data_IF_002512690602
#
_entry.id   IF_002512690602
#
_cell.length_a   1.000
_cell.length_b   1.000
_cell.length_c   1.000
_cell.angle_alpha   90.00
_cell.angle_beta   90.00
_cell.angle_gamma   90.00
#
_symmetry.space_group_name_H-M   'P 1'
#
loop_
_entity.id
_entity.type
_entity.pdbx_description
1 polymer ?
#
# COMPACT_ATOMS: atom_id res chain seq x y z
N UNK A 1 18.33 4.18 11.65
CA UNK A 1 17.66 3.05 11.14
C UNK A 1 17.90 3.53 9.21
N UNK A 2 17.92 2.75 8.55
CA UNK A 2 17.92 3.63 6.91
C UNK A 2 16.88 4.10 6.55
N UNK A 3 16.71 4.87 5.85
CA UNK A 3 16.10 5.54 4.80
C UNK A 3 16.04 5.42 3.02
N UNK A 4 14.87 4.43 3.10
CA UNK A 4 14.41 3.76 1.56
C UNK A 4 14.16 4.99 0.43
N UNK A 5 14.78 4.81 -0.62
CA UNK A 5 14.53 6.02 -1.71
C UNK A 5 13.83 5.06 -2.52
N UNK A 6 12.44 5.52 -3.27
CA UNK A 6 11.65 4.61 -4.15
C UNK A 6 11.03 5.66 -5.27
N UNK A 7 11.26 4.97 -6.08
CA UNK A 7 10.96 5.65 -7.53
C UNK A 7 9.70 4.85 -8.12
N UNK A 8 8.24 5.79 -7.92
CA UNK A 8 7.26 5.61 -8.62
C UNK A 8 6.77 5.94 -10.40
N UNK A 9 7.08 5.36 -11.09
CA UNK A 9 7.09 5.41 -12.55
C UNK A 9 5.44 5.56 -12.79
N UNK A 10 5.13 6.43 -13.49
CA UNK A 10 3.43 6.10 -14.43
C UNK A 10 2.82 4.85 -14.50
N UNK A 11 4.09 4.03 -15.41
CA UNK A 11 3.24 2.42 -15.21
C UNK A 11 3.44 1.95 -13.90
N UNK A 12 2.98 1.41 -13.29
CA UNK A 12 3.23 0.80 -11.52
C UNK A 12 4.35 -0.42 -11.83
N UNK A 13 4.12 -1.09 -12.60
CA UNK A 13 5.16 -2.36 -12.25
C UNK A 13 6.75 -1.94 -12.94
N UNK A 14 6.88 -0.57 -13.35
CA UNK A 14 7.86 -0.20 -13.49
C UNK A 14 8.74 0.29 -12.18
N UNK A 15 8.22 0.96 -11.25
CA UNK A 15 8.39 1.14 -10.07
C UNK A 15 9.53 0.27 -9.38
N UNK A 16 10.46 1.18 -9.14
CA UNK A 16 11.74 0.69 -8.41
C UNK A 16 12.31 1.19 -7.06
N UNK A 17 12.83 0.34 -6.25
CA UNK A 17 14.04 0.48 -5.31
C UNK A 17 14.57 1.16 -5.86
N UNK A 18 15.39 2.06 -5.01
CA UNK A 18 16.56 3.02 -6.11
C UNK A 18 17.98 2.76 -4.89
N UNK A 19 17.65 2.91 -3.59
CA UNK A 19 18.74 2.91 -2.85
C UNK A 19 18.00 2.96 -1.09
N UNK A 20 19.12 2.61 0.08
CA UNK A 20 19.02 2.82 1.23
C UNK A 20 20.03 4.16 1.57
N UNK A 21 19.60 5.15 2.48
CA UNK A 21 20.26 5.96 2.96
C UNK A 21 20.52 5.71 4.42
N UNK A 22 21.63 5.27 5.41
CA UNK A 22 21.93 5.26 6.65
C UNK A 22 22.55 6.59 6.87
N UNK A 23 22.73 7.23 6.49
CA UNK A 23 23.37 8.51 6.58
C UNK A 23 23.02 10.17 6.25
N UNK A 24 23.08 11.07 6.86
CA UNK A 24 22.45 12.25 6.01
C UNK A 24 23.05 12.91 4.76
N UNK A 25 24.91 12.55 4.76
CA UNK A 25 25.69 12.93 3.85
C UNK A 25 25.50 11.88 2.67
N UNK A 26 24.84 10.53 2.80
CA UNK A 26 23.87 10.21 1.27
C UNK A 26 22.81 10.80 1.34
N UNK A 27 22.37 11.26 1.72
CA UNK A 27 20.82 11.51 1.46
C UNK A 27 20.75 13.22 0.80
N UNK A 28 22.21 13.76 0.88
CA UNK A 28 22.48 15.35 0.52
C UNK A 28 22.76 14.73 -1.26
N UNK A 29 23.73 13.54 -1.26
CA UNK A 29 24.33 12.97 -2.38
C UNK A 29 22.99 12.50 -3.54
N UNK A 30 22.24 11.80 -2.69
CA UNK A 30 20.60 11.34 -3.68
C UNK A 30 20.26 12.69 -3.77
N UNK A 31 20.17 13.65 -3.35
CA UNK A 31 19.31 15.29 -3.50
C UNK A 31 20.11 15.73 -4.86
N UNK A 32 21.74 15.75 -5.05
CA UNK A 32 22.63 16.32 -5.60
C UNK A 32 22.95 17.60 -4.87
N UNK A 33 22.99 17.70 -4.03
CA UNK A 33 23.35 18.82 -3.03
C UNK A 33 24.37 18.71 -2.60
N UNK A 34 25.54 18.75 -3.79
CA UNK A 34 26.60 18.90 -2.88
C UNK A 34 27.48 20.30 -2.77
N UNK A 35 28.11 20.53 -2.28
CA UNK A 35 29.20 21.99 -2.03
C UNK A 35 30.16 21.49 -2.66
N UNK A 36 31.32 22.14 -3.62
CA UNK A 36 32.00 22.14 -4.11
C UNK A 36 33.35 21.89 -2.98
N UNK A 37 33.47 20.30 -3.20
CA UNK A 37 34.56 20.07 -2.47
C UNK A 37 35.22 18.64 -2.93
N UNK A 38 36.56 19.13 -3.08
CA UNK A 38 38.05 18.52 -4.21
C UNK A 38 37.78 16.70 -4.42
N UNK A 39 37.80 16.02 -5.36
CA UNK A 39 37.82 14.44 -5.75
C UNK A 39 38.87 14.32 -4.61
N UNK A 40 38.79 12.87 -4.13
CA UNK A 40 39.10 11.88 -3.92
C UNK A 40 38.73 10.31 -3.66
N UNK A 41 38.76 9.70 -4.26
CA UNK A 41 38.21 8.21 -4.30
C UNK A 41 37.51 7.55 -3.74
N UNK A 42 36.45 6.56 -3.71
CA UNK A 42 36.57 5.45 -5.16
C UNK A 42 35.38 5.41 -5.21
N UNK A 43 35.05 4.32 -6.16
CA UNK A 43 34.11 4.00 -6.89
C UNK A 43 33.06 3.21 -6.16
N UNK A 44 32.23 4.38 -5.73
CA UNK A 44 30.80 3.55 -5.09
C UNK A 44 29.52 3.79 -6.22
N UNK A 45 28.81 2.85 -6.67
CA UNK A 45 27.90 3.03 -7.61
C UNK A 45 27.60 4.16 -7.50
N UNK A 46 27.23 4.79 -8.88
CA UNK A 46 26.55 6.22 -9.29
C UNK A 46 25.30 6.23 -8.43
N UNK A 47 25.62 6.67 -7.21
CA UNK A 47 23.74 6.95 -6.34
C UNK A 47 23.23 8.06 -7.48
N UNK A 48 21.74 7.82 -7.61
CA UNK A 48 20.94 8.85 -8.49
C UNK A 48 20.80 9.78 -7.89
N UNK A 49 20.82 11.06 -8.64
CA UNK A 49 20.73 12.05 -8.60
C UNK A 49 19.22 12.30 -8.51
N UNK A 50 18.28 12.87 -7.83
CA UNK A 50 16.85 13.13 -8.11
C UNK A 50 16.88 14.55 -7.91
N UNK A 51 16.52 15.31 -9.31
CA UNK A 51 16.26 16.32 -9.36
C UNK A 51 14.73 16.14 -9.71
N UNK A 52 13.89 17.29 -8.87
CA UNK A 52 12.53 17.40 -9.05
C UNK A 52 11.68 17.75 -10.65
N UNK A 53 13.09 18.59 -11.22
CA UNK A 53 12.52 18.91 -12.55
C UNK A 53 12.37 17.91 -13.32
N UNK A 54 13.52 16.47 -13.07
CA UNK A 54 13.48 15.97 -14.27
C UNK A 54 12.77 14.57 -14.22
N UNK A 55 11.58 14.64 -13.31
CA UNK A 55 10.53 13.83 -13.10
C UNK A 55 9.66 13.48 -14.56
N UNK A 56 9.13 12.47 -15.00
CA UNK A 56 8.00 12.83 -16.43
C UNK A 56 6.60 12.94 -15.52
N UNK A 57 5.79 12.99 -16.05
CA UNK A 57 4.24 13.59 -16.13
C UNK A 57 3.85 12.19 -14.79
N UNK A 58 3.40 12.90 -13.64
CA UNK A 58 2.69 11.69 -13.14
C UNK A 58 3.75 10.67 -12.53
N UNK A 59 4.82 10.92 -12.37
CA UNK A 59 5.75 10.43 -11.89
C UNK A 59 6.17 10.74 -10.45
N UNK A 60 6.53 10.09 -9.35
CA UNK A 60 6.62 10.68 -7.82
C UNK A 60 7.97 9.48 -7.06
N UNK A 61 8.86 10.59 -6.64
CA UNK A 61 9.84 10.10 -5.93
C UNK A 61 9.00 10.10 -4.24
N UNK A 62 9.58 9.06 -3.37
CA UNK A 62 9.63 8.92 -2.32
C UNK A 62 11.05 9.01 -1.56
N UNK A 63 11.09 9.01 -0.35
CA UNK A 63 12.10 8.61 0.47
C UNK A 63 11.27 8.20 2.28
N UNK A 64 11.05 7.05 2.41
CA UNK A 64 10.50 6.41 3.77
C UNK A 64 11.42 5.51 4.67
N UNK A 65 11.14 5.53 6.14
CA UNK A 65 11.90 4.36 7.04
C UNK A 65 12.00 3.31 6.05
N UNK A 66 13.32 2.10 6.42
CA UNK A 66 13.09 0.75 5.70
C UNK A 66 12.67 -0.50 5.76
N UNK A 67 11.90 -0.02 7.50
CA UNK A 67 10.96 -0.81 8.37
C UNK A 67 9.37 0.04 7.96
N UNK A 68 8.82 1.05 7.34
CA UNK A 68 7.74 1.49 7.43
C UNK A 68 6.89 0.45 6.74
N UNK A 69 5.53 0.35 7.76
CA UNK A 69 4.53 -0.19 7.40
C UNK A 69 3.18 0.38 6.84
N UNK A 70 2.38 0.35 5.59
CA UNK A 70 1.53 1.13 5.38
C UNK A 70 0.07 1.01 6.54
N UNK A 71 -0.61 1.24 7.28
CA UNK A 71 -1.39 1.34 8.04
C UNK A 71 -2.69 1.83 7.80
N UNK A 72 -3.62 1.76 8.72
CA UNK A 72 -4.32 2.59 8.97
C UNK A 72 -4.77 4.13 9.33
N UNK A 73 -3.33 3.88 10.22
CA UNK A 73 -2.81 5.62 10.84
C UNK A 73 -1.80 6.12 9.84
N UNK A 74 -1.33 5.31 8.53
CA UNK A 74 0.06 6.29 7.87
C UNK A 74 -1.06 7.16 6.86
N UNK A 75 -1.10 8.65 6.72
CA UNK A 75 -1.64 9.74 6.73
C UNK A 75 -0.40 10.80 5.49
N UNK A 76 -0.74 11.45 4.62
CA UNK A 76 -0.10 12.39 4.11
C UNK A 76 -0.68 13.56 3.75
N UNK A 77 0.12 14.69 3.91
CA UNK A 77 0.44 16.09 4.12
C UNK A 77 1.27 16.72 3.11
N UNK A 78 0.17 17.26 2.35
CA UNK A 78 0.60 17.96 1.12
C UNK A 78 0.50 19.39 0.99
N UNK A 79 1.86 19.83 0.27
CA UNK A 79 1.97 21.23 -0.75
C UNK A 79 1.35 21.00 -1.59
N UNK A 80 0.63 21.74 -2.47
CA UNK A 80 0.48 21.70 -4.06
C UNK A 80 0.75 22.97 -4.66
N UNK A 81 0.51 22.54 -6.18
CA UNK A 81 0.59 24.21 -7.20
C UNK A 81 1.92 24.24 -6.86
N UNK A 82 2.93 23.93 -6.88
CA UNK A 82 4.16 24.71 -6.59
C UNK A 82 5.32 24.58 -8.14
N UNK A 83 5.77 25.59 -8.51
CA UNK A 83 6.01 25.60 -9.57
C UNK A 83 7.43 25.17 -9.99
N UNK A 84 7.77 25.13 -10.85
CA UNK A 84 10.04 24.29 -11.32
C UNK A 84 10.71 24.94 -10.46
N UNK A 85 10.96 25.96 -9.94
CA UNK A 85 11.50 26.97 -8.94
C UNK A 85 11.31 26.80 -7.72
N UNK A 86 10.10 26.64 -7.13
CA UNK A 86 9.74 26.33 -5.43
C UNK A 86 9.73 24.82 -5.43
N UNK A 87 9.34 24.32 -6.09
CA UNK A 87 9.50 22.86 -5.52
C UNK A 87 11.03 22.20 -5.61
N UNK A 88 12.37 22.95 -6.26
CA UNK A 88 13.57 21.86 -6.24
C UNK A 88 13.94 22.72 -4.54
N UNK A 89 13.71 23.88 -4.18
CA UNK A 89 14.24 24.26 -2.73
C UNK A 89 13.36 23.61 -1.83
N UNK A 90 11.71 23.45 -2.08
CA UNK A 90 11.21 22.76 -1.34
C UNK A 90 10.99 21.61 -0.95
N UNK A 91 11.64 20.59 -1.99
CA UNK A 91 11.94 19.10 -1.88
C UNK A 91 13.27 19.28 -1.25
N UNK A 92 14.32 19.65 -1.15
CA UNK A 92 15.32 19.52 -0.85
C UNK A 92 15.08 19.75 0.81
N UNK A 93 14.04 20.79 0.86
CA UNK A 93 14.21 20.79 2.65
C UNK A 93 13.42 20.03 3.24
N UNK A 94 12.41 19.51 2.55
CA UNK A 94 11.51 18.37 2.86
C UNK A 94 12.11 17.21 3.15
N UNK A 95 13.12 16.88 2.05
CA UNK A 95 13.52 15.68 1.92
C UNK A 95 14.29 15.61 3.16
N UNK A 96 15.57 16.60 3.45
CA UNK A 96 16.54 16.38 4.73
C UNK A 96 15.77 16.78 5.80
N UNK A 97 14.46 17.47 5.98
CA UNK A 97 13.37 17.30 7.17
C UNK A 97 13.00 16.08 7.40
N UNK A 98 12.53 15.43 6.58
CA UNK A 98 12.05 14.03 6.23
C UNK A 98 13.52 12.89 6.88
N UNK A 99 14.47 13.17 6.57
CA UNK A 99 15.73 12.41 6.93
C UNK A 99 16.22 12.39 8.15
N UNK A 100 16.51 13.54 9.01
CA UNK A 100 16.38 13.94 10.28
C UNK A 100 15.76 12.98 11.15
N UNK A 101 14.18 13.20 11.11
CA UNK A 101 13.61 12.50 11.38
C UNK A 101 13.52 11.39 11.34
N UNK A 102 14.07 10.34 10.68
CA UNK A 102 14.01 8.82 10.20
C UNK A 102 15.28 8.55 10.87
N UNK A 103 16.66 9.58 10.62
CA UNK A 103 17.79 8.84 10.87
C UNK A 103 18.03 9.54 12.41
N UNK A 104 17.77 9.83 13.13
CA UNK A 104 17.61 10.87 13.92
C UNK A 104 16.66 9.90 15.43
N UNK A 105 15.96 8.97 14.74
CA UNK A 105 14.78 8.35 15.15
C UNK A 105 15.64 7.52 16.48
N UNK A 106 16.67 7.05 16.36
CA UNK A 106 17.65 6.22 17.04
C UNK A 106 17.68 6.46 18.81
N UNK A 107 17.74 7.71 18.99
CA UNK A 107 17.37 8.45 20.56
C UNK A 107 16.46 8.76 21.27
N UNK A 108 14.83 8.14 20.18
CA UNK A 108 13.41 8.35 21.12
C UNK A 108 12.63 7.40 21.53
N UNK A 109 12.10 7.61 22.87
CA UNK A 109 11.81 6.50 23.37
C UNK A 109 11.33 5.21 22.68
N UNK A 110 11.42 3.67 22.77
CA UNK A 110 10.68 2.83 22.16
C UNK A 110 9.36 2.58 22.75
N UNK A 111 8.58 3.59 23.03
CA UNK A 111 7.13 3.30 23.30
C UNK A 111 6.80 4.26 22.30
N UNK A 112 6.72 5.46 21.71
CA UNK A 112 6.20 6.01 20.44
C UNK A 112 7.11 5.81 19.50
N UNK A 113 6.98 5.65 18.05
CA UNK A 113 7.76 5.79 16.69
C UNK A 113 7.56 6.95 16.68
N UNK A 114 8.46 7.33 15.36
CA UNK A 114 8.60 8.79 15.02
C UNK A 114 7.19 9.14 14.03
N UNK A 115 6.83 10.50 14.79
CA UNK A 115 5.61 10.60 13.25
C UNK A 115 5.57 10.59 12.10
N UNK A 116 6.83 11.04 11.70
CA UNK A 116 6.97 11.48 10.41
C UNK A 116 7.66 10.05 9.90
N UNK A 117 7.29 9.46 8.67
CA UNK A 117 7.72 8.32 7.97
C UNK A 117 8.56 8.61 6.86
N UNK A 118 8.49 9.70 5.98
CA UNK A 118 9.24 9.56 4.96
C UNK A 118 8.34 11.12 4.21
N UNK A 119 8.54 10.91 3.40
CA UNK A 119 8.27 12.75 2.45
C UNK A 119 8.23 11.70 0.59
N UNK A 120 7.41 12.66 -0.10
CA UNK A 120 7.30 12.00 -1.42
C UNK A 120 7.11 13.37 -2.64
N UNK A 121 7.57 13.34 -3.47
CA UNK A 121 7.24 14.19 -4.74
C UNK A 121 6.86 13.96 -5.65
N UNK A 122 5.31 14.77 -6.02
CA UNK A 122 4.59 14.01 -7.27
C UNK A 122 4.69 15.51 -8.35
N UNK A 123 5.23 14.89 -9.61
CA UNK A 123 4.53 15.81 -11.12
C UNK A 123 3.44 15.73 -11.52
N UNK A 124 2.26 16.61 -11.26
CA UNK A 124 1.17 16.77 -11.15
C UNK A 124 0.65 17.24 -13.02
N UNK A 125 1.09 17.99 -13.33
CA UNK A 125 1.20 18.52 -14.67
C UNK A 125 2.73 19.54 -15.17
N UNK A 126 2.79 19.64 -16.16
CA UNK A 126 4.49 19.87 -16.61
C UNK A 126 5.04 20.76 -16.10
N UNK A 127 4.60 21.83 -15.23
CA UNK A 127 4.56 23.15 -14.22
C UNK A 127 4.09 22.91 -13.06
N UNK A 128 3.56 22.26 -12.52
CA UNK A 128 3.08 21.61 -10.83
C UNK A 128 3.23 20.82 -10.73
N UNK A 129 3.72 21.06 -9.33
CA UNK A 129 4.60 19.56 -8.25
C UNK A 129 3.31 19.92 -7.38
N UNK A 130 3.73 18.29 -6.35
CA UNK A 130 3.19 18.50 -4.76
C UNK A 130 4.32 17.87 -4.46
N UNK A 131 4.48 18.23 -2.97
CA UNK A 131 5.31 17.73 -2.19
C UNK A 131 4.28 17.61 -0.69
N UNK A 132 4.69 16.14 -0.27
CA UNK A 132 4.04 15.70 1.29
C UNK A 132 4.96 15.09 2.14
N UNK A 133 4.44 14.99 3.02
CA UNK A 133 5.11 14.39 4.16
C UNK A 133 4.06 13.52 4.86
N UNK A 134 4.69 11.88 4.50
CA UNK A 134 4.52 10.65 5.07
C UNK A 134 4.17 10.99 6.52
N UNK A 135 3.32 10.41 7.36
CA UNK A 135 3.35 10.25 8.80
C UNK A 135 2.22 9.50 8.91
N UNK A 136 2.74 8.89 10.24
CA UNK A 136 2.22 7.90 11.53
C UNK A 136 1.02 8.44 12.62
N UNK A 137 0.44 7.97 12.63
CA UNK A 137 -0.57 8.63 14.10
C UNK A 137 -2.07 9.02 13.43
N UNK A 138 -2.01 10.10 15.10
CA UNK A 138 -3.07 10.83 14.51
C UNK A 138 -3.07 12.26 14.43
N UNK A 139 -4.03 13.31 14.30
CA UNK A 139 -3.94 14.76 14.82
C UNK A 139 -4.09 15.14 16.24
N UNK A 140 -4.34 14.55 17.06
CA UNK A 140 -4.17 14.43 18.38
C UNK A 140 -2.50 14.89 19.23
N UNK A 141 -1.65 13.90 18.26
CA UNK A 141 -0.16 13.97 18.48
C UNK A 141 0.29 15.48 18.25
N UNK A 142 0.98 15.66 19.52
CA UNK A 142 1.20 17.00 19.42
C UNK A 142 2.79 16.59 18.39
N UNK A 143 3.65 16.19 18.48
CA UNK A 143 4.80 15.91 17.78
C UNK A 143 4.19 16.20 16.32
N UNK A 144 3.33 15.42 15.77
CA UNK A 144 2.99 15.44 14.42
C UNK A 144 2.46 17.29 14.40
N UNK A 145 1.93 17.73 15.21
CA UNK A 145 1.44 19.01 14.40
C UNK A 145 2.68 20.25 14.41
N UNK A 146 3.54 19.79 15.52
CA UNK A 146 5.15 20.64 15.37
C UNK A 146 5.81 20.39 13.90
N UNK A 147 5.68 18.61 13.72
CA UNK A 147 6.65 18.74 12.40
C UNK A 147 5.88 18.91 11.27
N UNK A 148 4.34 19.20 11.28
CA UNK A 148 3.35 20.07 10.09
C UNK A 148 4.03 21.24 9.85
N UNK A 149 4.11 21.78 11.59
CA UNK A 149 4.28 23.70 11.32
C UNK A 149 5.53 23.75 10.47
N UNK A 150 6.28 22.65 10.81
CA UNK A 150 7.74 23.18 10.57
C UNK A 150 8.27 22.71 8.55
N UNK A 151 7.28 21.78 8.51
CA UNK A 151 7.27 21.11 7.16
C UNK A 151 7.01 22.41 6.36
N UNK A 152 5.38 22.76 6.59
CA UNK A 152 4.88 23.47 5.98
C UNK A 152 5.66 24.57 5.80
N UNK A 153 5.91 25.55 6.62
CA UNK A 153 6.72 27.25 6.41
C UNK A 153 7.34 26.90 5.07
N UNK A 154 7.69 27.95 4.59
CA UNK A 154 6.04 28.88 4.09
C UNK A 154 4.98 29.18 3.65
N UNK A 155 4.48 27.65 3.02
CA UNK A 155 3.29 27.47 2.48
C UNK A 155 2.68 26.78 3.21
N UNK A 156 0.77 27.05 2.80
CA UNK A 156 -0.15 26.02 3.17
C UNK A 156 -0.44 24.67 2.80
N UNK A 157 -0.44 24.24 4.00
CA UNK A 157 -0.88 22.59 3.38
C UNK A 157 -2.21 22.78 2.77
N UNK A 158 -2.36 22.12 1.37
CA UNK A 158 -3.81 22.24 1.02
C UNK A 158 -4.52 20.41 1.32
N UNK A 159 -3.45 19.62 1.92
CA UNK A 159 -4.45 18.36 2.16
C UNK A 159 -3.65 18.19 3.77
N UNK A 160 -4.55 17.61 4.33
CA UNK A 160 -3.93 16.97 6.06
C UNK A 160 -4.77 16.23 6.07
N UNK A 161 -4.02 14.94 6.67
CA UNK A 161 -4.76 14.12 7.01
C UNK A 161 -5.14 12.95 6.26
N UNK A 162 -4.67 13.28 4.66
CA UNK A 162 -5.22 12.77 3.92
C UNK A 162 -4.41 10.82 3.38
N UNK A 163 -5.54 10.18 2.76
CA UNK A 163 -4.27 8.79 2.14
C UNK A 163 -3.41 9.18 1.58
N UNK A 164 -2.06 8.54 1.18
CA UNK A 164 -1.17 8.70 0.83
C UNK A 164 -1.57 8.60 -0.67
N UNK A 165 -1.00 9.37 -1.21
CA UNK A 165 -1.83 9.30 -3.00
C UNK A 165 -0.66 8.14 -3.96
N UNK A 166 0.40 7.78 -3.03
CA UNK A 166 1.51 6.85 -4.10
C UNK A 166 0.86 5.36 -3.95
N UNK A 167 1.10 4.76 -4.96
CA UNK A 167 0.20 3.33 -5.00
C UNK A 167 -0.70 3.23 -4.85
N UNK A 168 -1.71 4.21 -4.85
CA UNK A 168 -3.04 3.81 -4.13
C UNK A 168 -4.19 3.16 -4.46
N UNK A 169 -3.65 2.71 -6.65
CA UNK A 169 -4.43 1.65 -6.82
C UNK A 169 -4.00 0.34 -6.10
N UNK A 170 -3.01 0.44 -5.63
CA UNK A 170 -2.39 -0.77 -5.08
C UNK A 170 -2.88 -0.87 -3.11
N UNK A 171 -3.38 -0.10 -2.85
CA UNK A 171 -4.29 -0.42 -1.80
C UNK A 171 -5.42 -0.71 -1.33
N UNK A 172 -6.35 -0.90 -2.87
CA UNK A 172 -7.53 -1.26 -3.07
C UNK A 172 -7.44 -3.00 -3.18
N UNK A 173 -6.27 -3.96 -2.50
CA UNK A 173 -6.62 -5.31 -2.98
C UNK A 173 -6.80 -5.33 -1.21
N UNK A 174 -8.16 -6.93 -1.38
CA UNK A 174 -8.95 -7.34 -0.21
C UNK A 174 -8.42 -8.80 -0.98
N UNK A 175 -8.34 -9.14 0.59
CA UNK A 175 -8.27 -10.59 0.94
C UNK A 175 -9.63 -11.35 1.68
N UNK A 176 -9.71 -12.14 0.75
CA UNK A 176 -10.80 -13.18 1.15
C UNK A 176 -10.45 -14.93 1.04
N UNK A 177 -11.10 -15.21 2.51
CA UNK A 177 -10.70 -17.12 2.25
C UNK A 177 -12.33 -17.81 2.11
N UNK A 178 -11.94 -18.67 1.70
CA UNK A 178 -13.01 -19.68 1.93
C UNK A 178 -12.77 -20.94 1.78
N UNK A 179 -13.36 -21.95 2.55
CA UNK A 179 -12.98 -23.39 3.03
C UNK A 179 -14.58 -24.07 2.36
N UNK A 180 -14.20 -24.93 1.55
CA UNK A 180 -15.27 -25.90 0.88
C UNK A 180 -16.11 -26.67 2.14
N UNK A 181 -16.84 -26.69 2.07
CA UNK A 181 -17.97 -27.25 3.21
C UNK A 181 -17.85 -28.93 2.83
N UNK A 182 -17.33 -29.53 3.96
CA UNK A 182 -17.78 -31.20 4.04
C UNK A 182 -18.02 -31.88 4.99
N UNK A 183 -18.77 -32.32 5.27
CA UNK A 183 -19.45 -33.40 6.41
C UNK A 183 -18.30 -34.27 7.21
N UNK A 184 -17.76 -34.75 6.50
CA UNK A 184 -16.43 -35.56 6.83
C UNK A 184 -15.44 -34.83 8.42
N UNK A 185 -15.28 -35.22 9.00
CA UNK A 185 -14.39 -34.42 9.80
C UNK A 185 -12.69 -34.57 9.53
N UNK A 186 -12.14 -33.61 9.87
CA UNK A 186 -11.04 -33.74 9.61
C UNK A 186 -10.25 -34.49 10.30
N UNK A 187 -9.27 -35.27 10.25
CA UNK A 187 -8.15 -36.41 10.79
C UNK A 187 -6.42 -35.95 10.65
N UNK A 188 -5.89 -36.68 11.44
CA UNK A 188 -4.91 -36.70 11.12
C UNK A 188 -4.03 -37.15 10.13
N UNK A 189 -3.06 -36.67 9.43
CA UNK A 189 -2.40 -37.43 8.08
C UNK A 189 -2.93 -37.28 6.75
N UNK A 190 -4.26 -36.82 7.21
CA UNK A 190 -5.45 -36.43 5.77
C UNK A 190 -5.66 -35.39 4.97
N UNK A 191 -5.20 -35.43 4.22
CA UNK A 191 -6.07 -34.14 3.04
C UNK A 191 -6.81 -33.42 3.32
N UNK A 192 -6.91 -32.11 3.97
CA UNK A 192 -8.83 -31.69 4.53
C UNK A 192 -9.20 -30.84 3.28
N UNK A 193 -10.38 -30.52 3.70
CA UNK A 193 -10.86 -30.38 2.16
C UNK A 193 -10.23 -28.66 1.99
N UNK A 194 -10.32 -28.45 0.81
CA UNK A 194 -9.57 -27.64 -0.33
C UNK A 194 -9.98 -26.46 0.28
N UNK A 195 -8.89 -25.43 0.49
CA UNK A 195 -8.91 -24.14 0.91
C UNK A 195 -8.75 -22.99 -0.68
N UNK A 196 -9.74 -22.03 -0.67
CA UNK A 196 -8.97 -20.92 -1.55
C UNK A 196 -8.98 -19.92 -1.30
N UNK A 197 -8.12 -19.45 -1.24
CA UNK A 197 -7.16 -17.54 -1.21
C UNK A 197 -7.45 -16.62 -2.21
N UNK A 198 -8.83 -15.89 -2.31
CA UNK A 198 -9.08 -15.41 -3.26
C UNK A 198 -8.78 -13.73 -2.94
N UNK A 199 -8.32 -13.43 -3.74
CA UNK A 199 -7.56 -11.71 -3.70
C UNK A 199 -8.30 -10.83 -4.70
N UNK A 200 -8.72 -9.62 -4.32
CA UNK A 200 -9.41 -8.87 -5.08
C UNK A 200 -9.30 -7.57 -5.54
N UNK A 201 -8.48 -6.95 -6.44
CA UNK A 201 -8.24 -5.77 -6.57
C UNK A 201 -8.95 -4.74 -7.43
N UNK A 202 -9.22 -3.67 -7.05
CA UNK A 202 -10.28 -2.93 -7.86
C UNK A 202 -9.15 -1.62 -8.58
N UNK A 203 -9.43 -1.54 -10.23
CA UNK A 203 -8.56 -1.18 -10.91
C UNK A 203 -9.40 -0.10 -11.80
N UNK A 204 -9.28 1.26 -11.18
CA UNK A 204 -9.36 2.77 -12.12
C UNK A 204 -9.05 2.60 -13.51
N UNK A 205 -10.02 3.13 -14.34
CA UNK A 205 -10.24 2.39 -15.95
C UNK A 205 -8.69 3.23 -16.45
N UNK A 206 -8.24 4.80 -16.16
CA UNK A 206 -7.11 5.71 -16.27
C UNK A 206 -6.05 5.24 -16.94
N UNK A 207 -5.45 3.67 -17.35
CA UNK A 207 -4.43 2.97 -17.16
C UNK A 207 -3.84 2.08 -17.92
N UNK A 208 -5.15 1.65 -18.94
CA UNK A 208 -5.61 0.84 -19.67
C UNK A 208 -5.37 1.77 -21.24
N UNK A 209 -4.22 2.28 -21.67
CA UNK A 209 -3.92 2.43 -22.98
C UNK A 209 -2.33 2.60 -23.07
N UNK A 210 -2.04 1.44 -22.34
CA UNK A 210 -0.73 0.85 -23.11
C UNK A 210 -0.30 -1.18 -22.86
N UNK A 211 -0.33 -1.58 -23.20
CA UNK A 211 0.52 -2.76 -23.16
C UNK A 211 -0.01 -4.20 -22.32
N UNK A 212 0.31 -4.89 -23.02
CA UNK A 212 -0.87 -6.46 -22.36
C UNK A 212 -0.01 -6.80 -21.05
N UNK A 213 -0.54 -6.39 -20.17
CA UNK A 213 -0.53 -6.79 -18.87
C UNK A 213 -0.47 -8.41 -18.43
N UNK A 214 0.46 -8.81 -17.66
CA UNK A 214 0.23 -9.99 -17.77
C UNK A 214 -1.04 -10.68 -16.58
N UNK A 215 -2.06 -11.13 -17.11
CA UNK A 215 -3.50 -11.40 -16.73
C UNK A 215 -3.19 -11.54 -15.18
N UNK A 216 -2.50 -12.43 -14.60
CA UNK A 216 -2.19 -12.76 -13.42
C UNK A 216 -1.58 -11.72 -11.98
N UNK A 217 -0.51 -10.66 -12.50
CA UNK A 217 0.49 -9.98 -11.39
C UNK A 217 -1.00 -9.10 -11.00
N UNK A 218 -0.70 -9.55 -9.45
CA UNK A 218 -1.58 -8.46 -8.36
C UNK A 218 -0.48 -7.49 -8.10
N UNK A 219 -0.67 -6.88 -8.40
CA UNK A 219 0.49 -5.23 -8.19
C UNK A 219 1.02 -5.49 -6.58
N UNK A 220 2.17 -5.50 -6.87
CA UNK A 220 2.70 -4.86 -4.79
C UNK A 220 2.99 -6.44 -4.34
N UNK A 221 2.61 -7.46 -4.20
CA UNK A 221 2.33 -8.71 -3.98
C UNK A 221 3.28 -9.92 -4.60
N UNK A 222 3.54 -11.56 -4.02
CA UNK A 222 4.21 -11.54 -4.54
C UNK A 222 4.07 -13.01 -4.51
N UNK A 223 3.48 -13.80 -2.97
CA UNK A 223 3.21 -15.08 -2.65
C UNK A 223 1.79 -15.22 -1.49
N UNK A 224 1.36 -16.32 -1.45
CA UNK A 224 0.85 -16.37 -0.16
C UNK A 224 0.99 -17.20 0.47
N UNK A 225 1.42 -16.98 1.79
CA UNK A 225 1.42 -18.09 2.61
C UNK A 225 0.39 -18.74 3.26
N UNK A 226 0.37 -19.58 3.69
CA UNK A 226 -0.63 -20.37 5.15
C UNK A 226 -0.13 -21.27 5.56
N UNK A 227 -0.94 -20.72 7.10
CA UNK A 227 0.08 -21.53 8.27
C UNK A 227 -1.02 -21.60 9.76
N UNK A 228 -0.51 -22.72 10.32
CA UNK A 228 -1.65 -22.92 11.98
C UNK A 228 -0.97 -21.94 12.76
N UNK A 229 -1.95 -20.93 12.64
CA UNK A 229 -1.86 -20.20 14.45
C UNK A 229 -1.62 -21.02 15.78
N UNK A 230 -2.62 -21.75 15.75
CA UNK A 230 -2.82 -22.94 17.10
C UNK A 230 -3.12 -24.30 16.48
N UNK A 231 -2.71 -25.10 17.87
CA UNK A 231 -1.39 -24.77 18.86
C UNK A 231 -0.24 -24.98 18.02
N UNK A 232 0.74 -24.04 18.62
CA UNK A 232 2.04 -23.92 18.33
C UNK A 232 2.47 -25.02 18.04
N UNK A 233 2.45 -25.87 18.87
CA UNK A 233 3.51 -27.02 18.93
C UNK A 233 2.82 -28.16 17.38
N UNK A 234 1.96 -27.55 16.65
CA UNK A 234 1.24 -28.10 15.29
C UNK A 234 1.66 -27.79 14.04
N UNK A 235 2.01 -28.83 13.27
CA UNK A 235 2.57 -28.44 11.84
C UNK A 235 1.42 -28.65 10.96
N UNK A 236 1.61 -27.33 9.56
CA UNK A 236 0.82 -27.65 8.60
C UNK A 236 1.84 -28.49 7.65
N UNK A 237 1.23 -29.15 7.06
CA UNK A 237 2.03 -29.78 6.04
C UNK A 237 1.36 -29.65 4.58
N UNK A 238 2.64 -30.10 3.08
CA UNK A 238 1.38 -29.88 1.84
C UNK A 238 1.97 -28.74 1.52
N UNK A 239 0.87 -27.89 0.38
CA UNK A 239 1.70 -26.28 -0.62
C UNK A 239 1.72 -25.46 0.47
N UNK A 240 2.09 -25.32 1.44
CA UNK A 240 1.68 -24.20 2.44
C UNK A 240 1.79 -22.28 2.18
N UNK A 241 2.84 -22.73 0.57
CA UNK A 241 3.17 -21.09 0.06
C UNK A 241 2.98 -21.36 -1.39
N UNK A 242 2.28 -20.62 -2.04
CA UNK A 242 2.04 -20.52 -3.49
C UNK A 242 2.66 -19.24 -4.24
N UNK A 243 3.00 -19.02 -5.29
CA UNK A 243 3.38 -17.39 -5.80
C UNK A 243 2.18 -17.18 -6.32
N UNK A 244 1.93 -15.81 -6.65
CA UNK A 244 0.78 -15.39 -7.43
C UNK A 244 1.01 -15.43 -8.87
N UNK A 245 1.86 -15.76 -9.26
CA UNK A 245 2.17 -16.10 -10.98
C UNK A 245 1.63 -17.39 -11.13
N UNK A 246 1.83 -18.49 -10.34
CA UNK A 246 1.21 -19.98 -10.33
C UNK A 246 -0.32 -19.97 -10.71
N UNK A 247 -1.29 -18.52 -10.33
CA UNK A 247 -2.16 -18.72 -9.58
C UNK A 247 -3.18 -18.98 -11.52
N UNK A 248 -4.01 -19.52 -11.49
CA UNK A 248 -5.25 -19.61 -12.74
C UNK A 248 -5.72 -18.80 -13.30
N UNK A 249 -5.69 -18.17 -14.07
CA UNK A 249 -6.57 -16.97 -14.75
C UNK A 249 -7.07 -16.06 -13.82
N UNK A 250 -6.76 -15.25 -13.60
CA UNK A 250 -7.57 -13.93 -13.16
C UNK A 250 -9.07 -13.58 -14.43
N UNK A 251 -10.35 -13.67 -13.09
CA UNK A 251 -11.45 -13.34 -13.81
C UNK A 251 -11.76 -12.18 -13.68
N UNK A 252 -11.54 -11.15 -15.05
CA UNK A 252 -12.35 -9.88 -14.72
C UNK A 252 -13.73 -9.97 -14.42
N UNK A 253 -14.30 -9.37 -13.95
CA UNK A 253 -16.13 -9.47 -13.31
C UNK A 253 -16.13 -7.77 -13.74
N UNK A 254 -16.97 -7.59 -14.80
CA UNK A 254 -17.10 -6.25 -15.06
C UNK A 254 -18.42 -5.83 -14.27
N UNK A 255 -18.29 -5.42 -12.89
CA UNK A 255 -19.42 -4.54 -12.47
C UNK A 255 -19.98 -3.39 -13.01
N UNK A 256 -21.36 -3.42 -13.36
CA UNK A 256 -21.91 -2.04 -13.69
C UNK A 256 -22.85 -1.90 -12.29
N UNK A 257 -22.36 -0.69 -11.36
CA UNK A 257 -22.75 -0.39 -10.25
C UNK A 257 -23.87 1.03 -10.99
N UNK A 258 -24.99 0.29 -10.90
CA UNK A 258 -26.21 1.25 -11.36
C UNK A 258 -26.45 2.27 -9.77
N UNK A 259 -26.43 3.02 -9.73
CA UNK A 259 -26.42 4.12 -8.67
C UNK A 259 -28.15 3.99 -7.87
N UNK A 260 -28.93 2.62 -7.83
CA UNK A 260 -29.88 2.44 -7.14
C UNK A 260 -29.76 2.08 -5.85
N UNK A 261 -28.81 1.44 -5.58
CA UNK A 261 -28.89 0.96 -4.17
C UNK A 261 -28.26 1.62 -2.78
N UNK A 262 -28.23 3.25 -3.47
CA UNK A 262 -28.15 4.14 -1.99
C UNK A 262 -29.36 4.39 -1.51
N UNK A 263 -30.62 3.47 -1.34
CA UNK A 263 -31.46 3.73 -0.03
C UNK A 263 -31.84 2.44 0.55
N UNK A 264 -31.19 2.40 0.92
CA UNK A 264 -31.94 1.42 2.47
C UNK A 264 -31.43 2.00 4.34
N UNK A 265 -31.04 3.05 4.43
CA UNK A 265 -30.78 3.91 5.65
C UNK A 265 -31.37 5.04 5.95
N UNK A 266 -32.31 5.96 5.83
CA UNK A 266 -32.79 6.76 6.97
C UNK A 266 -34.55 7.01 7.12
N UNK A 267 -34.39 6.22 8.44
CA UNK A 267 -35.89 6.94 9.04
C UNK A 267 -36.77 8.08 8.30
N UNK A 268 -38.26 7.75 8.31
CA UNK A 268 -39.17 8.62 8.38
C UNK A 268 -38.79 9.98 8.89
N UNK A 269 -39.12 11.07 7.76
CA UNK A 269 -39.34 12.61 8.61
C UNK A 269 -40.57 13.33 7.66
N UNK A 270 -41.74 13.60 7.75
CA UNK A 270 -42.46 14.82 6.22
C UNK A 270 -41.73 16.17 6.37
N UNK A 271 -41.75 16.37 5.49
CA UNK A 271 -41.91 17.61 4.86
C UNK A 271 -41.10 18.16 3.36
N UNK A 272 -42.37 18.51 2.48
CA UNK A 272 -42.82 19.41 2.06
C UNK A 272 -42.11 20.54 1.01
N UNK A 273 -42.65 20.44 -0.12
CA UNK A 273 -42.46 21.14 -1.18
C UNK A 273 -41.38 22.14 -1.56
N UNK A 274 -40.51 22.16 -2.57
CA UNK A 274 -40.44 23.47 -3.53
C UNK A 274 -39.93 22.71 -4.45
N UNK A 275 -40.45 22.61 -5.68
CA UNK A 275 -40.04 22.29 -7.06
C UNK A 275 -39.09 23.85 -7.91
N UNK A 276 -38.15 23.98 -7.98
CA UNK A 276 -37.42 25.35 -8.79
C UNK A 276 -37.03 24.01 -9.96
N UNK A 277 -37.73 24.26 -11.24
CA UNK A 277 -36.83 24.09 -12.56
C UNK A 277 -35.49 25.09 -12.51
N UNK A 278 -34.32 24.18 -12.40
CA UNK A 278 -33.24 24.57 -12.64
C UNK A 278 -32.87 23.88 -14.48
N UNK A 279 -32.51 24.61 -15.20
CA UNK A 279 -32.73 24.02 -16.82
C UNK A 279 -31.48 24.49 -17.82
N UNK A 280 -30.44 24.02 -16.70
CA UNK A 280 -29.04 23.62 -17.45
C UNK A 280 -28.02 23.13 -16.77
N UNK A 281 -28.12 21.53 -17.22
CA UNK A 281 -26.96 20.14 -16.39
C UNK A 281 -27.04 19.29 -16.45
N UNK A 282 -27.20 18.64 -17.68
CA UNK A 282 -27.44 17.06 -17.86
C UNK A 282 -26.05 16.91 -17.29
N UNK A 283 -26.08 16.41 -15.82
CA UNK A 283 -25.26 16.04 -15.17
C UNK A 283 -25.23 14.49 -15.53
N UNK A 284 -23.77 14.66 -16.69
CA UNK A 284 -23.04 12.90 -17.32
C UNK A 284 -22.83 12.47 -16.65
N UNK A 285 -23.91 11.52 -15.55
CA UNK A 285 -23.42 10.43 -15.19
C UNK A 285 -22.58 9.52 -15.81
N UNK A 286 -21.17 10.42 -15.39
CA UNK A 286 -20.23 9.07 -15.71
C UNK A 286 -20.35 7.71 -15.40
N UNK A 287 -20.60 6.90 -16.13
CA UNK A 287 -20.18 5.54 -15.86
C UNK A 287 -19.12 5.07 -15.07
N UNK A 288 -18.87 5.33 -14.34
CA UNK A 288 -16.99 4.90 -14.04
C UNK A 288 -17.52 3.22 -14.08
N UNK A 289 -17.32 2.49 -15.10
CA UNK A 289 -16.88 1.71 -15.44
C UNK A 289 -16.21 0.95 -14.18
N UNK A 290 -16.11 0.01 -13.33
CA UNK A 290 -15.24 -0.48 -12.28
C UNK A 290 -14.65 -1.56 -12.46
N UNK A 291 -13.57 -2.04 -12.70
CA UNK A 291 -12.80 -3.03 -13.06
C UNK A 291 -12.65 -3.93 -12.26
N UNK A 292 -13.05 -5.11 -11.98
CA UNK A 292 -12.51 -5.70 -10.28
C UNK A 292 -11.76 -7.02 -10.72
N UNK A 293 -10.63 -6.72 -10.45
CA UNK A 293 -9.57 -8.10 -10.97
C UNK A 293 -9.67 -9.23 -9.82
N UNK A 294 -9.79 -10.58 -10.03
CA UNK A 294 -9.54 -11.65 -9.02
C UNK A 294 -8.87 -12.67 -9.40
N UNK A 295 -7.90 -13.03 -8.25
CA UNK A 295 -6.63 -14.03 -8.32
C UNK A 295 -7.26 -14.59 -7.15
N UNK A 296 -7.67 -16.13 -7.69
CA UNK A 296 -7.99 -17.68 -6.59
C UNK A 296 -6.98 -19.01 -6.73
N UNK A 297 -5.91 -18.33 -5.39
CA UNK A 297 -5.01 -19.85 -5.39
C UNK A 297 -5.80 -20.98 -4.31
N UNK A 298 -6.12 -22.03 -5.08
CA UNK A 298 -6.17 -22.79 -4.20
C UNK A 298 -5.37 -24.15 -3.38
N UNK A 299 -6.03 -24.63 -2.63
CA UNK A 299 -4.71 -24.96 -1.68
C UNK A 299 -5.16 -26.27 -1.35
N UNK A 300 -5.29 -27.58 -2.37
CA UNK A 300 -6.02 -28.92 -2.05
C UNK A 300 -4.98 -30.05 -1.52
N UNK A 301 -3.64 -29.93 -1.06
CA UNK A 301 -3.31 -30.49 -0.37
C UNK A 301 -2.36 -30.66 1.09
N UNK A 302 -3.27 -29.39 1.68
CA UNK A 302 -2.92 -29.24 3.16
C UNK A 302 -3.50 -30.10 3.87
N UNK A 303 -2.69 -30.73 5.16
CA UNK A 303 -2.90 -31.89 6.03
C UNK A 303 -2.55 -31.02 7.37
N UNK A 304 -2.87 -31.70 8.89
CA UNK A 304 -2.44 -31.50 9.98
C UNK A 304 -1.47 -33.01 10.21
N UNK A 305 -0.75 -32.56 11.47
CA UNK A 305 -0.17 -33.70 12.03
C UNK A 305 -1.09 -34.02 13.63
N UNK A 306 -1.20 -33.22 14.01
CA UNK A 306 -2.50 -33.29 15.43
C UNK A 306 -3.57 -33.01 15.57
N UNK A 307 -4.16 -33.83 16.81
CA UNK A 307 -5.45 -33.40 16.93
C UNK A 307 -5.67 -32.69 17.77
N UNK A 308 -6.75 -32.01 18.18
CA UNK A 308 -7.60 -31.07 18.46
C UNK A 308 -7.67 -29.69 17.88
N UNK A 309 -7.89 -28.60 18.70
CA UNK A 309 -8.19 -27.41 18.13
C UNK A 309 -7.13 -26.95 16.95
N UNK A 310 -7.64 -26.21 15.97
CA UNK A 310 -6.54 -26.30 14.73
C UNK A 310 -7.34 -24.72 14.31
N UNK A 311 -6.09 -23.60 14.59
CA UNK A 311 -6.60 -22.46 13.78
C UNK A 311 -5.43 -21.73 12.26
N UNK A 312 -6.01 -22.01 11.62
CA UNK A 312 -5.43 -21.20 9.95
C UNK A 312 -5.27 -20.10 9.74
N UNK A 313 -4.05 -19.68 9.63
CA UNK A 313 -3.61 -18.38 9.26
C UNK A 313 -3.21 -17.92 7.59
N UNK A 314 -3.71 -17.31 7.18
CA UNK A 314 -3.10 -16.83 5.55
C UNK A 314 -2.57 -15.03 5.54
N UNK A 315 -1.38 -15.48 5.16
CA UNK A 315 -0.81 -14.02 5.28
C UNK A 315 -0.36 -13.80 3.21
N UNK A 316 -0.44 -12.43 2.78
CA UNK A 316 -0.09 -12.43 1.66
C UNK A 316 1.19 -11.57 1.73
N UNK A 317 2.61 -12.02 1.15
CA UNK A 317 3.44 -11.79 1.11
C UNK A 317 3.57 -10.27 -0.07
N UNK A 318 3.67 -9.12 0.89
CA UNK A 318 4.56 -8.12 -0.18
C UNK A 318 5.79 -8.23 -0.70
N UNK A 319 5.74 -7.10 -2.10
CA UNK A 319 6.89 -7.51 -2.52
C UNK A 319 7.74 -6.05 -1.46
N UNK A 320 9.18 -6.41 -1.01
CA UNK A 320 9.85 -5.59 -0.16
C UNK A 320 9.53 -4.40 -0.68
N UNK A 321 9.28 -3.75 -1.73
CA UNK A 321 9.63 -2.54 -2.20
C UNK A 321 8.36 -1.92 -2.11
N UNK A 322 7.59 -2.76 -2.14
CA UNK A 322 6.13 -1.88 -1.63
C UNK A 322 5.72 -1.74 -0.06
N UNK A 323 6.08 -2.70 0.93
CA UNK A 323 6.01 -2.50 1.89
C UNK A 323 4.96 -1.66 2.46
N UNK A 324 6.16 0.22 2.43
CA UNK A 324 5.49 1.05 3.30
C UNK A 324 4.46 1.31 2.45
N UNK A 325 4.05 1.31 1.28
CA UNK A 325 2.70 1.99 0.16
C UNK A 325 1.45 0.80 0.08
N UNK A 326 1.88 -0.49 0.33
CA UNK A 326 0.43 -1.05 0.29
C UNK A 326 0.21 -2.24 1.66
N UNK A 327 -1.10 -2.49 1.94
CA UNK A 327 -1.35 -2.83 3.24
C UNK A 327 -0.74 -4.38 3.42
N UNK A 328 -0.51 -4.66 5.02
CA UNK A 328 -0.42 -5.94 4.88
C UNK A 328 -1.79 -6.52 4.77
N UNK A 329 -2.22 -7.94 4.05
CA UNK A 329 -3.16 -8.52 4.05
C UNK A 329 -2.88 -9.78 4.76
N UNK A 330 -3.59 -10.06 5.80
CA UNK A 330 -3.49 -10.98 6.95
C UNK A 330 -5.35 -11.54 6.64
N UNK A 331 -5.39 -12.87 7.15
CA UNK A 331 -6.99 -13.54 7.80
C UNK A 331 -6.84 -14.50 7.87
N UNK A 332 -7.93 -15.08 8.67
CA UNK A 332 -8.10 -16.47 9.22
C UNK A 332 -9.35 -17.09 8.72
N UNK A 333 -9.16 -18.85 8.38
CA UNK A 333 -10.25 -19.11 8.64
C UNK A 333 -10.96 -19.36 10.32
N UNK A 334 -12.37 -19.82 10.27
CA UNK A 334 -12.97 -20.09 11.52
C UNK A 334 -12.21 -21.20 11.83
N UNK A 335 -11.97 -21.56 13.18
CA UNK A 335 -11.01 -22.77 14.18
C UNK A 335 -11.90 -23.91 13.64
N UNK A 336 -11.39 -25.02 13.36
CA UNK A 336 -11.51 -26.47 13.46
C UNK A 336 -11.03 -27.41 14.20
N UNK A 337 -11.90 -28.05 14.36
CA UNK A 337 -11.37 -29.90 15.33
C UNK A 337 -10.50 -31.13 14.39
N UNK A 338 -9.95 -31.14 14.69
CA UNK A 338 -8.78 -32.38 14.13
C UNK A 338 -9.32 -33.50 14.99
N UNK A 339 -9.66 -34.92 15.12
CA UNK A 339 -10.23 -35.76 15.75
C UNK A 339 -9.34 -37.29 15.50
N UNK A 340 -9.28 -37.95 16.21
CA UNK A 340 -9.08 -39.04 16.13
C UNK A 340 -9.45 -40.31 14.95
N UNK A 341 -8.86 -40.70 13.88
CA UNK A 341 -9.42 -41.54 12.29
C UNK A 341 -10.59 -42.31 13.19
N UNK A 342 -10.65 -43.12 14.40
CA UNK A 342 -11.95 -43.62 15.12
C UNK A 342 -13.05 -42.71 15.21
N UNK A 343 -13.15 -41.52 15.23
CA UNK A 343 -14.08 -40.16 15.56
C UNK A 343 -14.23 -39.61 14.87
N UNK A 344 -13.58 -39.85 13.06
CA UNK A 344 -14.27 -38.70 11.97
C UNK A 344 -15.07 -39.50 11.55
#
# INVERSE_FOLDING_TARGET
MPSCVFCRHEVPDKSEYMCACTELTEIRHVLGLQEKQTITSNAAASVPSIHPASLALRESVSMTLSHADYTSLTRCHTVERLTKDQVTLFWEHAAMFAAEHILNAASGSLRRGTPVMGVFITRNAPADFTVGLITQGTLRDQRLQDALAQFSSPHALARVHAELPLCAAHRAATLRLWWEPRAERVTPHRVMPPMKVILEQQQEHQYQQQGQLDETHLCGYVAVNVFLCRPAASQLCGSTRKLLNDAVAATFEKTTTHAADKISSRRKKKAAAFVVDDPHGAARSREQEQWRRTVVLHFDDLFVLEEGEHLIGVEVERLPSYKAFVPALYGHLAPFLVVAHEDA
#
